data_IF_465707607138
#
_entry.id   IF_465707607138
#
_cell.length_a   1.000
_cell.length_b   1.000
_cell.length_c   1.000
_cell.angle_alpha   90.00
_cell.angle_beta   90.00
_cell.angle_gamma   90.00
#
_symmetry.space_group_name_H-M   'P 1'
#
loop_
_entity.id
_entity.type
_entity.pdbx_description
1 polymer ?
#
# COMPACT_ATOMS: atom_id res chain seq x y z
N UNK A 1 11.70 -6.60 8.42
CA UNK A 1 10.96 -7.00 6.95
C UNK A 1 11.87 -6.09 5.92
N UNK A 2 12.49 -6.91 5.21
CA UNK A 2 13.48 -5.96 4.38
C UNK A 2 12.50 -5.02 3.68
N UNK A 3 13.32 -3.76 3.37
CA UNK A 3 12.29 -2.70 2.71
C UNK A 3 11.80 -1.90 3.78
N UNK A 4 11.47 -2.23 4.93
CA UNK A 4 10.54 -1.53 5.96
C UNK A 4 11.22 -0.88 7.07
N UNK A 5 10.89 0.31 7.04
CA UNK A 5 11.34 1.09 8.37
C UNK A 5 10.69 0.92 9.27
N UNK A 6 10.66 0.63 11.01
CA UNK A 6 10.32 1.00 11.82
C UNK A 6 9.36 2.60 12.19
N UNK A 7 8.38 2.75 12.00
CA UNK A 7 7.81 4.18 12.44
C UNK A 7 7.74 4.10 13.98
N UNK A 8 8.08 5.43 14.11
CA UNK A 8 8.32 6.08 15.65
C UNK A 8 7.76 7.22 15.74
N UNK A 9 8.04 7.64 16.68
CA UNK A 9 7.79 9.08 17.62
C UNK A 9 6.41 9.71 16.81
N UNK A 10 5.91 11.04 17.08
CA UNK A 10 5.10 11.68 16.61
C UNK A 10 3.95 11.42 15.67
N UNK A 11 4.90 10.45 14.44
CA UNK A 11 3.87 9.89 13.51
C UNK A 11 2.94 8.80 13.86
N UNK A 12 3.96 8.12 14.92
CA UNK A 12 3.23 6.44 15.31
C UNK A 12 2.25 6.81 16.34
N UNK A 13 2.64 7.97 16.94
CA UNK A 13 1.56 8.50 18.48
C UNK A 13 0.08 8.77 17.52
N UNK A 14 0.19 9.53 16.42
CA UNK A 14 -0.70 10.09 15.87
C UNK A 14 -1.67 8.62 14.91
N UNK A 15 -1.08 8.08 14.59
CA UNK A 15 -1.35 6.75 13.83
C UNK A 15 -2.75 6.07 14.82
N UNK A 16 -1.49 5.49 16.21
CA UNK A 16 -2.28 5.34 17.14
C UNK A 16 -3.62 5.77 17.74
N UNK A 17 -3.31 7.27 17.79
CA UNK A 17 -4.64 8.01 18.17
C UNK A 17 -5.85 7.68 17.19
N UNK A 18 -5.62 7.36 16.06
CA UNK A 18 -6.45 7.32 15.46
C UNK A 18 -7.01 5.75 15.59
N UNK A 19 -6.27 4.72 15.71
CA UNK A 19 -6.58 3.57 15.91
C UNK A 19 -7.85 3.07 16.74
N UNK A 20 -7.14 3.79 18.11
CA UNK A 20 -8.12 4.03 19.29
C UNK A 20 -9.53 4.34 18.95
N UNK A 21 -9.69 5.15 17.79
CA UNK A 21 -11.25 5.61 17.80
C UNK A 21 -11.78 4.12 16.78
N UNK A 22 -11.47 3.50 16.13
CA UNK A 22 -11.78 2.37 15.36
C UNK A 22 -12.28 1.43 16.68
N UNK A 23 -13.39 0.64 16.76
CA UNK A 23 -13.98 -0.31 17.64
C UNK A 23 -12.94 -1.90 17.75
N UNK A 24 -12.59 -2.01 16.60
CA UNK A 24 -11.74 -3.36 16.48
C UNK A 24 -10.44 -3.08 16.83
N UNK A 25 -9.86 -2.19 16.19
CA UNK A 25 -8.48 -1.52 16.32
C UNK A 25 -7.90 -0.90 17.74
N UNK A 26 -8.84 -0.18 18.60
CA UNK A 26 -8.69 -0.35 19.88
C UNK A 26 -8.24 -1.05 20.74
N UNK A 27 -7.87 -0.25 22.06
CA UNK A 27 -7.23 -1.16 22.79
C UNK A 27 -8.70 -1.55 23.95
N UNK A 28 -8.42 -2.94 24.21
CA UNK A 28 -10.01 -3.79 24.74
C UNK A 28 -11.09 -3.78 23.78
N UNK A 29 -11.07 -3.68 22.54
CA UNK A 29 -11.90 -3.66 21.17
C UNK A 29 -12.44 -5.15 21.12
N UNK A 30 -13.43 -4.89 20.00
CA UNK A 30 -13.71 -6.43 19.75
C UNK A 30 -13.51 -7.64 19.64
N UNK A 31 -12.19 -7.78 18.76
CA UNK A 31 -11.29 -8.89 18.86
C UNK A 31 -10.63 -9.38 19.95
N UNK A 32 -10.36 -8.57 20.64
CA UNK A 32 -10.32 -8.56 22.35
C UNK A 32 -11.44 -9.11 23.11
N UNK A 33 -12.38 -9.03 22.69
CA UNK A 33 -13.44 -9.81 23.66
C UNK A 33 -13.81 -11.05 23.62
N UNK A 34 -13.05 -11.32 22.13
CA UNK A 34 -13.51 -12.89 21.75
C UNK A 34 -12.38 -13.61 21.84
N UNK A 35 -11.04 -13.25 22.32
CA UNK A 35 -9.65 -14.13 22.45
C UNK A 35 -9.98 -14.84 23.53
N UNK A 36 -10.14 -16.07 23.55
CA UNK A 36 -9.88 -16.66 25.17
C UNK A 36 -8.66 -16.59 25.28
N UNK A 37 -7.54 -16.41 25.15
CA UNK A 37 -6.72 -16.38 26.03
C UNK A 37 -6.25 -14.77 26.64
N UNK A 38 -6.90 -13.64 25.61
CA UNK A 38 -6.91 -12.36 25.87
C UNK A 38 -5.19 -11.52 26.04
N UNK A 39 -4.75 -12.01 24.87
CA UNK A 39 -3.68 -11.29 24.15
C UNK A 39 -3.69 -10.08 23.67
N UNK A 40 -3.13 -9.01 24.34
CA UNK A 40 -3.33 -7.79 23.96
C UNK A 40 -1.97 -7.45 22.57
N UNK A 41 -2.32 -7.23 21.56
CA UNK A 41 -0.96 -6.95 20.43
C UNK A 41 -0.95 -5.72 20.50
N UNK A 42 0.35 -5.22 20.37
CA UNK A 42 0.89 -3.80 20.15
C UNK A 42 0.39 -3.53 18.81
N UNK A 43 0.63 -1.80 18.47
CA UNK A 43 0.83 -1.25 17.70
C UNK A 43 2.37 -1.36 16.70
N UNK A 44 2.26 -1.77 15.33
CA UNK A 44 3.59 -2.13 14.88
C UNK A 44 2.98 -1.42 13.43
N UNK A 45 3.82 -0.43 13.20
CA UNK A 45 3.66 0.67 11.48
C UNK A 45 4.92 0.39 11.37
N UNK A 46 5.12 -0.41 9.87
CA UNK A 46 6.28 -0.23 9.56
C UNK A 46 6.22 0.46 7.99
N UNK A 47 6.83 1.88 7.81
CA UNK A 47 7.03 1.95 6.57
C UNK A 47 7.77 1.39 5.23
N UNK A 48 7.31 1.88 4.28
CA UNK A 48 8.01 1.73 3.05
C UNK A 48 7.60 2.87 2.00
N UNK A 49 8.65 2.52 1.00
CA UNK A 49 8.57 3.83 0.52
C UNK A 49 8.98 2.77 -1.21
N UNK A 50 8.81 1.30 -0.96
CA UNK A 50 8.75 0.82 -2.50
C UNK A 50 7.44 0.05 -2.51
N UNK A 51 6.25 0.70 -3.91
CA UNK A 51 5.34 0.18 -3.99
C UNK A 51 5.15 -1.86 -3.82
N UNK A 52 6.14 -2.45 -4.44
CA UNK A 52 6.50 -3.42 -4.45
C UNK A 52 6.49 -4.40 -3.34
N UNK A 53 6.93 -3.60 -2.19
CA UNK A 53 7.55 -4.28 -0.96
C UNK A 53 6.02 -3.70 -0.52
N UNK A 54 5.25 -2.64 -0.26
CA UNK A 54 4.03 -2.62 0.47
C UNK A 54 2.78 -4.16 -0.21
N UNK A 55 3.17 -4.24 -1.72
CA UNK A 55 2.54 -4.99 -2.58
C UNK A 55 2.45 -6.35 -2.03
N UNK A 56 3.85 -6.70 -1.56
CA UNK A 56 3.82 -8.38 -1.32
C UNK A 56 3.40 -8.31 0.38
N UNK A 57 3.61 -7.15 0.78
CA UNK A 57 3.67 -7.15 2.55
C UNK A 57 2.09 -7.21 2.76
N UNK A 58 0.96 -6.86 1.91
CA UNK A 58 -0.45 -6.55 1.92
C UNK A 58 -1.03 -7.84 1.69
N UNK A 59 -0.21 -8.36 0.58
CA UNK A 59 -0.31 -9.69 -0.17
C UNK A 59 0.26 -11.19 0.55
N UNK A 60 0.34 -11.03 1.66
CA UNK A 60 1.71 -11.98 2.10
C UNK A 60 0.59 -12.60 3.68
N UNK A 61 -0.79 -11.58 3.78
CA UNK A 61 -1.69 -12.57 4.94
C UNK A 61 -0.95 -12.89 6.03
N UNK A 62 -1.65 -13.34 6.98
CA UNK A 62 -1.24 -13.72 8.58
C UNK A 62 -0.79 -12.50 9.03
N UNK A 63 -1.10 -11.30 9.03
CA UNK A 63 -0.96 -10.34 10.07
C UNK A 63 -1.68 -10.04 11.43
N UNK A 64 -0.61 -9.94 12.44
CA UNK A 64 -1.97 -9.69 13.77
C UNK A 64 -2.57 -8.68 14.20
N UNK A 65 -3.94 -8.56 14.36
CA UNK A 65 -4.29 -6.82 14.40
C UNK A 65 -3.63 -6.27 15.10
N UNK A 66 -3.54 -4.53 14.09
CA UNK A 66 -3.13 -3.59 15.05
C UNK A 66 -1.57 -3.29 14.18
N UNK A 67 -0.95 -4.49 13.09
CA UNK A 67 0.14 -4.35 12.44
C UNK A 67 -0.37 -3.18 10.98
N UNK A 68 0.92 -2.61 10.72
CA UNK A 68 -0.25 -1.79 9.62
C UNK A 68 1.49 -1.39 8.79
N UNK A 69 0.96 -1.28 7.71
CA UNK A 69 1.93 -0.71 6.34
C UNK A 69 1.28 1.11 6.04
N UNK A 70 2.66 1.22 5.94
CA UNK A 70 2.49 3.11 5.37
C UNK A 70 3.21 3.54 4.46
N UNK A 71 2.69 3.92 3.44
CA UNK A 71 3.29 4.58 2.27
C UNK A 71 2.61 5.19 2.11
N UNK A 72 3.81 6.65 2.10
CA UNK A 72 4.22 7.92 1.93
C UNK A 72 3.16 8.86 2.91
N UNK A 73 1.72 8.80 2.30
CA UNK A 73 0.45 9.46 3.11
C UNK A 73 -0.69 8.69 3.52
N UNK A 74 -0.26 7.08 2.65
CA UNK A 74 -1.10 6.15 2.90
C UNK A 74 -0.69 5.20 4.28
N UNK A 75 -1.89 4.41 5.14
CA UNK A 75 -1.66 3.90 6.10
C UNK A 75 -2.72 2.51 6.13
N UNK A 76 -2.50 1.65 6.40
CA UNK A 76 -3.07 0.56 6.02
C UNK A 76 -3.44 -0.59 7.24
N UNK A 77 -4.19 -0.49 8.32
CA UNK A 77 -4.15 -1.14 8.90
C UNK A 77 -5.18 -2.72 9.44
N UNK A 78 -4.12 -3.64 10.09
CA UNK A 78 -4.66 -4.89 9.84
C UNK A 78 -6.22 -4.80 11.26
N UNK A 79 -7.49 -5.40 10.81
CA UNK A 79 -8.45 -4.92 11.55
C UNK A 79 -8.95 -6.80 12.09
N UNK A 80 -8.25 -7.76 11.11
CA UNK A 80 -8.66 -8.89 11.40
C UNK A 80 -7.41 -10.15 11.57
N UNK A 81 -7.61 -10.47 12.85
CA UNK A 81 -6.26 -11.14 13.18
C UNK A 81 -5.65 -12.39 12.21
N UNK A 82 -4.81 -12.23 11.16
CA UNK A 82 -4.70 -13.20 10.10
C UNK A 82 -5.63 -13.15 9.03
N UNK A 83 -6.43 -12.30 8.97
CA UNK A 83 -7.50 -11.95 7.51
C UNK A 83 -6.85 -11.09 6.75
N UNK A 84 -7.33 -10.78 5.59
CA UNK A 84 -6.93 -10.23 4.88
C UNK A 84 -8.23 -8.83 4.64
N UNK A 85 -8.12 -8.20 5.68
CA UNK A 85 -9.00 -6.95 6.00
C UNK A 85 -8.26 -5.40 6.26
N UNK A 86 -8.03 -4.71 5.90
CA UNK A 86 -7.03 -3.27 6.04
C UNK A 86 -7.71 -2.00 6.07
N UNK A 87 -7.77 -1.62 7.40
CA UNK A 87 -8.42 -0.25 7.78
C UNK A 87 -7.86 0.48 7.37
N UNK A 88 -7.96 1.35 6.03
CA UNK A 88 -7.29 2.30 5.42
C UNK A 88 -7.41 4.19 5.76
N UNK A 89 -6.51 4.58 5.86
CA UNK A 89 -6.05 5.53 6.21
C UNK A 89 -5.40 6.33 5.42
N UNK A 90 -5.66 8.12 4.94
CA UNK A 90 -4.98 8.38 4.44
C UNK A 90 -4.41 10.13 5.36
N UNK A 91 -3.27 10.37 5.38
CA UNK A 91 -2.73 11.71 6.08
C UNK A 91 -2.89 13.18 5.38
N UNK A 92 -3.95 14.37 5.80
CA UNK A 92 -3.95 15.04 5.66
C UNK A 92 -3.40 16.33 6.56
N UNK A 93 -2.01 16.66 6.39
CA UNK A 93 -1.03 17.39 7.30
C UNK A 93 -1.36 16.73 8.21
N UNK A 94 -1.36 17.07 9.80
CA UNK A 94 -1.30 16.12 11.06
C UNK A 94 -2.38 15.51 10.96
N UNK A 95 -3.27 14.84 10.34
CA UNK A 95 -4.21 14.77 10.53
C UNK A 95 -4.75 13.10 9.70
N UNK A 96 -4.83 11.77 10.61
CA UNK A 96 -5.24 10.76 9.93
C UNK A 96 -6.54 10.71 9.19
N UNK A 97 -7.49 10.50 8.45
CA UNK A 97 -8.52 10.23 7.65
C UNK A 97 -8.32 9.14 7.35
N UNK A 98 -9.90 8.11 8.07
CA UNK A 98 -9.85 6.73 7.39
C UNK A 98 -11.18 6.81 6.47
N UNK A 99 -11.40 5.75 5.57
CA UNK A 99 -12.50 6.07 4.34
C UNK A 99 -13.11 4.48 4.38
N UNK A 100 -12.59 3.50 4.15
CA UNK A 100 -12.74 2.39 3.88
C UNK A 100 -11.59 1.36 4.33
N UNK A 101 -12.20 -0.22 4.13
CA UNK A 101 -11.02 -0.97 4.29
C UNK A 101 -11.52 -2.05 3.01
N UNK A 102 -9.87 -2.64 2.71
CA UNK A 102 -9.72 -3.01 1.72
C UNK A 102 -9.13 -4.67 2.42
N UNK A 103 -9.75 -5.52 1.17
CA UNK A 103 -8.68 -6.69 1.02
C UNK A 103 -8.03 -6.67 -0.26
N UNK A 104 -6.26 -6.74 -0.01
CA UNK A 104 -5.48 -6.76 -0.88
C UNK A 104 -5.07 -8.21 -1.30
N UNK A 105 -5.18 -8.92 -0.95
CA UNK A 105 -4.94 -10.94 -1.04
C UNK A 105 -5.06 -10.49 -2.75
N UNK A 106 -6.22 -10.57 -3.43
CA UNK A 106 -6.64 -10.65 -4.72
C UNK A 106 -6.07 -9.58 -5.79
N UNK A 107 -5.78 -8.10 -4.99
CA UNK A 107 -5.17 -7.18 -6.32
C UNK A 107 -4.01 -7.53 -5.92
N UNK A 108 -2.91 -8.02 -4.99
CA UNK A 108 -1.92 -8.03 -5.36
C UNK A 108 -1.22 -8.80 -5.67
N UNK A 109 -1.88 -9.67 -6.15
CA UNK A 109 -1.86 -11.05 -7.41
C UNK A 109 -1.59 -9.89 -8.91
N UNK A 110 -2.52 -8.99 -9.35
CA UNK A 110 -1.95 -8.21 -10.05
C UNK A 110 -1.46 -6.72 -10.14
N UNK A 111 0.12 -6.51 -10.39
CA UNK A 111 0.44 -5.59 -10.12
C UNK A 111 0.14 -4.20 -10.79
N UNK A 112 -0.74 -4.03 -11.49
CA UNK A 112 -1.08 -2.81 -12.63
C UNK A 112 -2.42 -2.82 -11.74
N UNK A 113 -3.35 -3.75 -10.75
CA UNK A 113 -4.23 -3.17 -10.43
C UNK A 113 -3.99 -2.71 -9.16
N UNK A 114 -3.39 -3.41 -8.44
CA UNK A 114 -2.92 -3.17 -7.40
C UNK A 114 -2.20 -1.36 -7.32
N UNK A 115 -1.53 -0.62 -8.37
CA UNK A 115 -0.83 0.06 -8.11
C UNK A 115 -1.40 0.94 -8.95
N UNK A 116 -2.51 1.15 -9.41
CA UNK A 116 -4.15 1.69 -9.55
C UNK A 116 -4.44 2.24 -8.60
N UNK A 117 -5.06 0.89 -7.49
CA UNK A 117 -5.69 1.53 -6.84
C UNK A 117 -4.96 2.22 -5.82
N UNK A 118 -3.75 1.85 -5.38
CA UNK A 118 -2.56 2.52 -4.07
C UNK A 118 -2.79 4.09 -5.25
N UNK A 119 -2.66 4.10 -6.41
CA UNK A 119 -2.13 5.59 -6.93
C UNK A 119 -4.04 6.38 -7.58
N UNK A 120 -4.90 6.06 -7.11
CA UNK A 120 -6.43 6.82 -6.57
C UNK A 120 -6.54 7.30 -5.33
N UNK A 121 -5.57 6.38 -4.22
CA UNK A 121 -5.48 6.72 -3.08
C UNK A 121 -4.94 7.80 -2.71
N UNK A 122 -4.14 7.50 -3.22
CA UNK A 122 -2.52 9.03 -2.98
C UNK A 122 -3.31 10.22 -3.53
N UNK A 123 -4.10 10.22 -4.74
CA UNK A 123 -4.61 11.36 -5.27
C UNK A 123 -5.92 11.95 -5.05
N UNK A 124 -6.29 11.07 -3.52
CA UNK A 124 -7.71 11.16 -3.30
C UNK A 124 -8.05 12.41 -2.61
N UNK A 125 -8.26 13.68 -2.86
CA UNK A 125 -8.68 14.50 -1.59
C UNK A 125 -10.10 13.77 -0.29
N UNK A 126 -9.47 14.83 0.70
CA UNK A 126 -10.38 14.33 2.35
C UNK A 126 -11.94 14.22 1.55
N UNK A 127 -12.46 15.01 0.88
CA UNK A 127 -14.01 14.77 0.59
C UNK A 127 -13.79 13.53 -0.63
N UNK A 128 -12.98 13.47 -1.21
CA UNK A 128 -13.41 11.61 -2.03
C UNK A 128 -13.03 10.66 -1.47
N UNK A 129 -11.93 10.21 -0.09
CA UNK A 129 -12.19 9.39 1.11
C UNK A 129 -13.60 9.24 1.73
N UNK A 130 -13.95 10.56 2.33
CA UNK A 130 -15.05 10.76 2.63
C UNK A 130 -16.43 9.80 1.58
N UNK A 131 -16.28 10.72 1.02
CA UNK A 131 -17.74 10.00 0.00
C UNK A 131 -17.36 8.92 -0.82
N UNK A 132 -15.97 8.27 -1.07
CA UNK A 132 -15.92 6.57 -1.44
C UNK A 132 -15.97 6.81 -2.63
N UNK A 133 -15.62 8.05 -3.44
CA UNK A 133 -15.24 8.12 -4.78
C UNK A 133 -13.91 8.21 -5.42
N UNK A 134 -12.99 8.44 -4.48
CA UNK A 134 -11.70 8.14 -4.88
C UNK A 134 -11.54 7.50 -6.19
N UNK A 135 -11.64 5.86 -6.47
CA UNK A 135 -11.56 5.12 -7.62
C UNK A 135 -12.41 5.78 -8.70
N UNK A 136 -12.99 6.66 -8.69
CA UNK A 136 -13.64 7.31 -10.04
C UNK A 136 -13.03 8.95 -10.41
N UNK A 137 -11.98 9.48 -9.32
CA UNK A 137 -10.81 10.13 -9.55
C UNK A 137 -10.21 10.18 -10.45
N UNK A 138 -10.48 11.06 -11.09
CA UNK A 138 -9.72 11.76 -12.45
C UNK A 138 -8.46 11.81 -11.85
N UNK A 139 -7.49 10.78 -11.52
CA UNK A 139 -5.71 11.04 -11.35
C UNK A 139 -4.97 11.93 -12.37
N UNK A 140 -4.61 13.36 -12.15
CA UNK A 140 -3.87 14.36 -12.96
C UNK A 140 -2.79 13.38 -13.46
N UNK A 141 -2.76 13.54 -15.09
CA UNK A 141 -2.13 12.51 -15.82
C UNK A 141 -0.53 13.51 -15.05
N UNK A 142 0.12 12.01 -15.01
CA UNK A 142 1.76 11.99 -14.00
C UNK A 142 2.48 13.25 -15.69
N UNK A 143 2.65 14.32 -15.03
CA UNK A 143 3.88 14.81 -16.19
C UNK A 143 5.21 14.01 -15.52
N UNK A 144 4.75 12.83 -16.89
CA UNK A 144 5.90 12.01 -16.84
C UNK A 144 7.36 12.71 -16.89
N UNK A 145 7.66 12.61 -15.64
CA UNK A 145 9.33 13.41 -15.43
C UNK A 145 10.29 12.93 -16.62
N UNK A 146 11.17 14.18 -16.84
CA UNK A 146 12.33 14.16 -17.90
C UNK A 146 12.75 12.85 -17.65
N UNK A 147 13.42 12.44 -16.32
CA UNK A 147 13.79 11.10 -16.01
C UNK A 147 13.29 10.13 -16.06
N UNK A 148 11.94 10.01 -15.94
CA UNK A 148 11.35 8.52 -16.40
C UNK A 148 10.84 8.19 -18.12
N UNK A 149 10.34 9.39 -18.61
CA UNK A 149 10.70 9.38 -20.12
C UNK A 149 12.01 8.72 -20.88
N UNK A 150 13.71 9.71 -19.85
CA UNK A 150 14.49 9.23 -20.45
C UNK A 150 14.97 7.73 -19.91
N UNK A 151 14.15 6.93 -18.77
CA UNK A 151 14.31 5.76 -18.23
C UNK A 151 13.51 4.94 -19.42
N UNK A 152 12.38 4.77 -19.58
CA UNK A 152 11.54 4.13 -20.88
C UNK A 152 12.13 4.20 -21.79
N UNK A 153 12.64 5.51 -22.39
CA UNK A 153 13.26 5.44 -23.77
C UNK A 153 14.79 4.70 -23.82
N UNK A 154 15.44 4.14 -22.99
CA UNK A 154 16.60 3.66 -22.46
C UNK A 154 16.11 2.19 -22.42
N UNK A 155 15.08 1.84 -21.86
CA UNK A 155 14.50 0.67 -21.69
C UNK A 155 14.04 0.00 -22.87
N UNK A 156 13.22 1.41 -23.75
CA UNK A 156 13.02 0.56 -25.14
C UNK A 156 13.98 0.51 -26.20
N UNK A 157 14.93 1.17 -25.78
CA UNK A 157 16.50 1.05 -26.76
C UNK A 157 16.80 -0.27 -27.00
N UNK A 158 17.04 -0.70 -25.58
CA UNK A 158 18.10 -2.16 -25.04
C UNK A 158 17.08 -3.40 -25.65
N UNK A 159 16.16 -2.97 -25.24
CA UNK A 159 14.95 -4.13 -25.83
C UNK A 159 15.09 -4.40 -27.07
N UNK A 160 14.79 -2.97 -28.23
CA UNK A 160 15.29 -3.40 -29.97
C UNK A 160 16.80 -4.05 -29.95
N UNK A 161 17.57 -3.32 -29.45
CA UNK A 161 18.70 -4.24 -29.36
C UNK A 161 19.08 -5.49 -29.41
N UNK A 162 18.29 -6.17 -28.35
CA UNK A 162 18.08 -7.62 -27.62
C UNK A 162 18.05 -8.23 -29.05
N UNK A 163 16.34 -8.05 -29.32
CA UNK A 163 15.76 -8.43 -30.94
C UNK A 163 16.59 -8.17 -31.62
N UNK A 164 17.34 -7.34 -32.19
CA UNK A 164 18.07 -7.47 -33.46
C UNK A 164 19.15 -8.05 -33.45
N UNK A 165 19.81 -8.27 -32.21
CA UNK A 165 21.03 -8.95 -32.05
C UNK A 165 20.81 -10.93 -32.41
N UNK A 166 19.42 -10.99 -31.63
CA UNK A 166 18.58 -12.10 -31.80
C UNK A 166 18.68 -12.58 -33.22
N UNK A 167 17.93 -11.65 -34.13
CA UNK A 167 17.65 -11.80 -35.70
C UNK A 167 18.71 -12.29 -36.60
N UNK A 168 19.60 -11.15 -35.79
CA UNK A 168 20.89 -11.63 -37.06
C UNK A 168 21.64 -12.85 -36.40
N UNK A 169 21.74 -13.13 -35.30
CA UNK A 169 22.08 -14.96 -34.85
C UNK A 169 21.30 -16.14 -35.57
N UNK A 170 19.94 -16.06 -35.58
CA UNK A 170 18.88 -16.68 -36.35
C UNK A 170 19.74 -16.77 -37.39
N UNK A 171 19.80 -15.68 -38.49
CA UNK A 171 20.49 -15.64 -39.86
C UNK A 171 21.30 -16.33 -40.15
N UNK A 172 22.68 -16.14 -39.31
CA UNK A 172 23.79 -16.83 -39.35
C UNK A 172 23.58 -18.36 -39.29
N UNK A 173 23.22 -19.15 -38.77
CA UNK A 173 22.73 -20.68 -38.76
C UNK A 173 22.17 -20.97 -39.55
N UNK A 174 21.89 -20.79 -41.12
CA UNK A 174 20.75 -21.09 -42.21
C UNK A 174 22.32 -21.19 -43.47
#
# INVERSE_FOLDING_TARGET
>A
MKGFETMTGKEHELLEQKCQKNGWLKRGGYDWQDDPFMEEYPYTFAKTESIDDLRSALGGGNWAIRQGFVYEDLAFIQQVNGGDEWWTCKRFGDEWVDFESWSFGRIAQEPAEFENAILHMRHATKEECLSLRYMESKIPEQKQSLADKAQSAISASDAIKADTRQNQNLNQTR
#
